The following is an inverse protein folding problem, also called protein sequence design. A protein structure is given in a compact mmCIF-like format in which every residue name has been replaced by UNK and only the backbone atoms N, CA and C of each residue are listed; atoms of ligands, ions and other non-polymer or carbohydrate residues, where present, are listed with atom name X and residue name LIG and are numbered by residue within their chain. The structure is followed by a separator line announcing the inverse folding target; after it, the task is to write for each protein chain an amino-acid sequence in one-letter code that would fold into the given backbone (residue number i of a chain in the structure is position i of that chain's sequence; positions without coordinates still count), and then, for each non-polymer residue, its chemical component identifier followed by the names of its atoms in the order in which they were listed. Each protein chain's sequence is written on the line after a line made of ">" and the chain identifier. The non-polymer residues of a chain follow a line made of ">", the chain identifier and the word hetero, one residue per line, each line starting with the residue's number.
data_IF_133768979096
#
_entry.id   IF_133768979096
#
_cell.length_a   1.000
_cell.length_b   1.000
_cell.length_c   1.000
_cell.angle_alpha   90.00
_cell.angle_beta   90.00
_cell.angle_gamma   90.00
#
_symmetry.space_group_name_H-M   'P 1'
#
loop_
_entity.id
_entity.type
_entity.pdbx_description
1 polymer ?
#
# COMPACT_ATOMS: atom_id res chain seq x y z
N UNK A 1 -13.21 -18.64 2.19
CA UNK A 1 -12.61 -19.08 0.90
C UNK A 1 -11.97 -16.84 0.52
N UNK A 2 -10.25 -17.07 0.48
CA UNK A 2 -9.69 -15.97 -0.24
C UNK A 2 -9.62 -16.02 -1.54
N UNK A 3 -10.29 -14.74 -2.27
CA UNK A 3 -10.39 -14.94 -3.43
C UNK A 3 -10.37 -13.44 -3.85
N UNK A 4 -9.16 -13.05 -4.20
CA UNK A 4 -9.25 -11.46 -4.76
C UNK A 4 -10.07 -10.88 -5.59
N UNK A 5 -10.58 -9.60 -6.00
CA UNK A 5 -11.19 -9.06 -6.83
C UNK A 5 -10.18 -9.01 -7.67
N UNK A 6 -10.37 -9.77 -9.27
CA UNK A 6 -9.44 -8.92 -10.19
C UNK A 6 -9.44 -9.94 -11.08
N UNK A 7 -8.76 -9.82 -12.25
CA UNK A 7 -8.72 -10.87 -13.70
C UNK A 7 -7.16 -10.71 -13.88
N UNK A 8 -7.11 -12.28 -14.25
CA UNK A 8 -5.73 -12.55 -14.75
C UNK A 8 -5.79 -13.18 -15.70
N UNK A 9 -4.72 -12.98 -16.91
CA UNK A 9 -4.70 -14.31 -18.01
C UNK A 9 -3.11 -14.09 -18.68
N UNK A 10 -2.52 -14.63 -19.69
CA UNK A 10 -1.37 -14.49 -19.82
C UNK A 10 -0.68 -13.16 -20.55
N UNK A 11 -1.20 -12.10 -20.71
CA UNK A 11 -1.07 -10.72 -21.03
C UNK A 11 -1.18 -9.83 -19.90
N UNK A 12 -2.06 -9.91 -19.26
CA UNK A 12 -2.86 -8.63 -18.78
C UNK A 12 -3.23 -9.36 -17.27
N UNK A 13 -3.49 -8.12 -16.12
CA UNK A 13 -3.83 -8.20 -14.71
C UNK A 13 -4.57 -6.89 -14.44
N UNK A 14 -5.71 -7.44 -13.96
CA UNK A 14 -6.65 -6.23 -13.01
C UNK A 14 -6.81 -6.72 -11.72
N UNK A 15 -6.80 -5.47 -11.17
CA UNK A 15 -6.23 -5.97 -8.97
C UNK A 15 -7.00 -4.82 -8.89
N UNK A 16 -8.00 -5.33 -7.69
CA UNK A 16 -8.70 -4.29 -6.82
C UNK A 16 -7.81 -4.55 -5.32
N UNK A 17 -7.19 -3.28 -5.03
CA UNK A 17 -6.44 -3.38 -4.07
C UNK A 17 -7.25 -2.37 -3.01
N UNK A 18 -6.40 -2.37 -1.53
CA UNK A 18 -6.68 -1.76 -0.67
C UNK A 18 -4.68 -1.29 0.13
N UNK A 19 -4.71 -0.08 0.43
CA UNK A 19 -3.18 -0.20 1.00
C UNK A 19 -3.43 1.21 2.55
N UNK A 20 -2.84 1.31 3.12
CA UNK A 20 -2.38 1.59 4.02
C UNK A 20 -1.76 2.99 4.46
N UNK A 21 -1.63 3.99 4.33
CA UNK A 21 -0.77 4.96 4.83
C UNK A 21 -0.61 4.98 6.50
N UNK A 22 0.72 4.27 7.09
CA UNK A 22 0.74 4.42 8.19
C UNK A 22 2.06 5.43 8.53
N UNK A 23 1.33 6.75 8.93
CA UNK A 23 2.72 7.79 8.82
C UNK A 23 2.54 7.78 11.00
N UNK A 24 3.93 7.81 11.32
CA UNK A 24 4.43 7.90 12.75
C UNK A 24 5.51 8.78 12.87
N UNK A 25 6.03 10.14 14.02
CA UNK A 25 6.43 10.56 14.00
C UNK A 25 7.24 11.16 12.42
N UNK A 26 6.70 11.75 11.47
CA UNK A 26 6.92 12.02 10.10
C UNK A 26 7.71 11.23 9.35
N UNK A 27 7.27 9.44 9.84
CA UNK A 27 7.94 8.09 9.11
C UNK A 27 6.86 7.37 8.66
N UNK A 28 6.82 7.12 7.20
CA UNK A 28 5.70 6.28 6.75
C UNK A 28 6.46 4.59 6.69
N UNK A 29 5.37 3.61 7.82
CA UNK A 29 5.52 2.58 7.26
C UNK A 29 5.67 1.88 6.21
N UNK A 30 6.86 1.06 5.34
CA UNK A 30 6.48 0.66 4.51
C UNK A 30 6.75 -0.61 4.39
N UNK A 31 6.63 -1.64 3.33
CA UNK A 31 7.23 -3.08 3.19
C UNK A 31 8.50 -2.94 1.90
N UNK A 32 9.60 -3.80 1.93
CA UNK A 32 10.29 -4.15 0.93
C UNK A 32 10.28 -5.68 0.77
N UNK A 33 9.95 -6.41 -0.27
CA UNK A 33 10.40 -7.71 -0.62
C UNK A 33 12.01 -8.08 -1.01
N UNK A 34 12.50 -9.21 -0.64
CA UNK A 34 13.81 -9.59 -1.35
C UNK A 34 13.75 -9.69 -2.37
N UNK A 35 12.74 -9.84 -3.49
CA UNK A 35 13.15 -10.37 -4.83
C UNK A 35 12.70 -8.80 -5.65
N UNK A 36 12.42 -7.98 -4.72
CA UNK A 36 12.34 -6.55 -5.33
C UNK A 36 12.58 -5.10 -4.76
N UNK A 37 13.60 -4.65 -5.73
CA UNK A 37 13.90 -3.28 -4.90
C UNK A 37 13.56 -2.54 -4.98
N UNK A 38 11.99 -2.01 -4.59
CA UNK A 38 11.30 -1.28 -4.30
C UNK A 38 10.60 -1.20 -3.19
N UNK A 39 10.52 -0.33 -2.15
CA UNK A 39 9.35 -0.05 -1.24
C UNK A 39 8.19 0.09 -1.93
N UNK A 40 6.87 -0.29 -0.70
CA UNK A 40 6.03 0.06 -1.00
C UNK A 40 4.70 -0.47 0.08
N UNK A 41 3.69 0.44 0.38
CA UNK A 41 3.01 0.86 1.67
C UNK A 41 2.18 -0.78 1.84
N UNK A 42 1.87 -1.19 2.73
CA UNK A 42 0.85 -2.34 3.48
C UNK A 42 -0.30 -2.23 2.78
N UNK A 43 -0.73 -3.35 2.69
CA UNK A 43 -2.16 -3.59 2.01
C UNK A 43 -2.19 -5.01 1.14
N UNK A 44 -2.97 -5.16 0.64
CA UNK A 44 -3.25 -5.90 -0.67
C UNK A 44 -4.83 -6.34 -1.31
N UNK A 45 -4.61 -7.24 -1.68
CA UNK A 45 -5.99 -7.57 -2.57
C UNK A 45 -7.03 -7.95 -1.91
N UNK A 46 -8.48 -7.20 -2.34
CA UNK A 46 -9.64 -7.04 -1.70
C UNK A 46 -10.34 -8.64 -2.00
N UNK A 47 -10.69 -9.23 -1.14
CA UNK A 47 -11.27 -10.48 -1.14
C UNK A 47 -12.87 -10.25 -1.18
N UNK A 48 -13.03 -11.00 -2.74
CA UNK A 48 -15.28 -10.86 -3.33
C UNK A 48 -15.84 -11.41 -2.02
N UNK A 49 -16.53 -10.08 -1.69
CA UNK A 49 -17.64 -9.78 -0.39
C UNK A 49 -17.27 -9.16 0.79
N UNK A 50 -15.51 -8.53 0.51
CA UNK A 50 -14.87 -7.95 0.92
C UNK A 50 -14.66 -6.32 0.73
N UNK A 51 -15.01 -5.27 1.80
CA UNK A 51 -15.18 -4.07 1.73
C UNK A 51 -13.42 -3.32 1.66
N UNK A 52 -13.43 -2.38 0.99
CA UNK A 52 -11.73 -1.68 0.85
C UNK A 52 -11.51 -1.72 2.48
N UNK A 53 -12.19 -1.24 3.32
CA UNK A 53 -12.03 -0.82 4.84
C UNK A 53 -11.60 -2.19 5.55
N UNK A 54 -12.52 -3.38 5.34
CA UNK A 54 -12.25 -4.57 5.51
C UNK A 54 -10.61 -4.79 5.19
N UNK A 55 -10.62 -5.15 4.41
CA UNK A 55 -9.42 -5.48 3.82
C UNK A 55 -8.14 -4.75 4.03
N UNK A 56 -8.34 -3.10 4.41
CA UNK A 56 -6.89 -2.76 4.49
C UNK A 56 -6.41 -2.60 6.26
N UNK A 57 -7.84 -3.04 6.94
CA UNK A 57 -7.30 -3.45 8.55
C UNK A 57 -6.75 -4.90 8.66
N UNK A 58 -7.56 -5.96 7.67
CA UNK A 58 -6.88 -7.39 7.56
C UNK A 58 -5.44 -7.27 7.63
N UNK A 59 -5.44 -6.47 6.29
CA UNK A 59 -3.74 -6.42 5.70
C UNK A 59 -2.86 -6.03 6.77
N UNK A 60 -3.16 -4.67 7.07
CA UNK A 60 -2.44 -4.58 8.53
C UNK A 60 -2.16 -5.30 9.65
N UNK A 61 -3.30 -5.98 10.31
CA UNK A 61 -2.89 -7.05 10.98
C UNK A 61 -1.97 -8.12 10.82
N UNK A 62 -2.40 -8.74 9.11
CA UNK A 62 -1.31 -9.91 8.63
C UNK A 62 0.00 -9.41 8.84
N UNK A 63 0.31 -8.25 8.31
CA UNK A 63 1.39 -7.90 8.24
C UNK A 63 1.91 -7.38 9.32
N UNK A 64 1.58 -6.60 9.97
CA UNK A 64 2.07 -5.85 11.40
C UNK A 64 1.75 -6.68 12.80
N UNK A 65 0.49 -7.52 13.00
CA UNK A 65 0.30 -8.07 14.25
C UNK A 65 -0.46 -6.99 14.77
N UNK A 66 -0.61 -5.85 14.52
CA UNK A 66 -1.59 -4.40 15.06
C UNK A 66 -2.72 -4.63 14.82
N UNK A 67 -3.64 -3.64 15.06
CA UNK A 67 -5.04 -3.74 15.10
C UNK A 67 -5.28 -2.14 14.56
N UNK A 68 -5.32 -1.82 13.22
CA UNK A 68 -5.02 -0.09 13.04
C UNK A 68 -6.46 0.13 12.88
N UNK A 69 -6.80 1.63 12.91
CA UNK A 69 -8.21 2.22 12.96
C UNK A 69 -8.01 3.18 11.53
N UNK A 70 -8.80 3.09 10.68
CA UNK A 70 -8.78 4.15 9.37
C UNK A 70 -9.27 5.63 10.12
N UNK A 71 -8.25 6.56 9.64
CA UNK A 71 -8.94 7.86 10.23
C UNK A 71 -9.88 8.39 8.63
N UNK A 72 -9.19 8.30 7.51
CA UNK A 72 -9.76 8.15 6.26
C UNK A 72 -9.46 7.60 5.23
N UNK A 73 -10.16 7.68 4.03
CA UNK A 73 -10.02 7.56 2.63
C UNK A 73 -8.92 8.80 2.03
N UNK A 74 -7.70 8.71 1.45
CA UNK A 74 -7.39 9.88 1.53
C UNK A 74 -6.63 10.07 0.00
N UNK A 75 -6.53 8.69 -1.30
CA UNK A 75 -6.69 8.64 -2.46
C UNK A 75 -7.31 7.32 -2.91
N UNK A 76 -7.96 7.70 -4.05
CA UNK A 76 -8.32 6.53 -4.63
C UNK A 76 -7.45 6.50 -6.49
N UNK A 77 -6.54 5.24 -6.55
CA UNK A 77 -5.71 5.42 -7.51
C UNK A 77 -5.99 4.53 -9.11
N UNK A 78 -6.40 4.75 -10.06
CA UNK A 78 -6.38 3.98 -11.03
C UNK A 78 -5.10 4.18 -11.26
N UNK A 79 -4.35 2.69 -11.59
CA UNK A 79 -2.90 2.59 -11.72
C UNK A 79 -3.03 1.69 -13.19
N UNK A 80 -1.79 2.15 -14.01
CA UNK A 80 -1.45 1.05 -15.16
C UNK A 80 -0.40 1.44 -15.55
N UNK A 81 0.22 0.17 -15.44
CA UNK A 81 1.81 -0.40 -15.94
C UNK A 81 2.25 -1.38 -16.33
N UNK A 82 3.54 -1.40 -17.09
CA UNK A 82 3.80 -2.45 -17.72
C UNK A 82 5.30 -2.86 -17.20
N UNK A 83 5.17 -4.56 -16.91
CA UNK A 83 6.01 -5.36 -16.30
C UNK A 83 6.67 -6.18 -17.64
N UNK A 84 7.75 -6.19 -18.22
CA UNK A 84 7.68 -7.18 -18.82
C UNK A 84 7.06 -7.98 -19.35
N UNK A 85 6.86 -6.60 -20.76
CA UNK A 85 5.68 -6.82 -21.75
C UNK A 85 4.41 -7.44 -20.93
N UNK A 86 4.11 -7.49 -19.65
CA UNK A 86 2.82 -7.54 -18.83
C UNK A 86 2.11 -6.53 -18.57
N UNK A 87 0.76 -6.40 -18.76
CA UNK A 87 0.38 -5.38 -18.46
C UNK A 87 -0.46 -5.02 -16.96
N UNK A 88 -0.68 -4.32 -16.23
CA UNK A 88 -1.01 -4.35 -14.99
C UNK A 88 -1.82 -3.05 -15.01
N UNK A 89 -3.37 -3.02 -14.58
CA UNK A 89 -4.62 -2.47 -14.24
C UNK A 89 -4.70 -2.23 -12.93
N UNK A 90 -4.35 -1.50 -11.99
CA UNK A 90 -4.89 -1.30 -10.34
C UNK A 90 -6.02 -0.57 -9.84
N UNK A 91 -6.88 -0.74 -9.17
CA UNK A 91 -7.33 0.77 -8.24
C UNK A 91 -7.13 -0.01 -7.71
N UNK A 92 -6.96 0.78 -6.61
CA UNK A 92 -5.82 1.12 -5.44
C UNK A 92 -6.98 2.45 -4.41
N UNK A 93 -7.27 1.66 -3.14
CA UNK A 93 -8.04 2.29 -2.12
C UNK A 93 -6.57 2.65 -1.41
N UNK A 94 -6.63 4.03 -1.22
CA UNK A 94 -5.14 4.48 -0.01
C UNK A 94 -5.76 5.03 1.44
N UNK A 95 -5.93 4.36 2.32
CA UNK A 95 -6.51 4.78 4.04
C UNK A 95 -5.49 5.14 4.36
N UNK A 96 -5.72 6.60 5.10
CA UNK A 96 -4.91 7.21 6.00
C UNK A 96 -5.12 6.48 7.44
N UNK A 97 -4.42 6.00 8.16
CA UNK A 97 -4.41 4.99 9.25
C UNK A 97 -4.53 5.96 10.70
N UNK A 98 -5.21 5.96 11.70
CA UNK A 98 -4.90 6.64 13.01
C UNK A 98 -3.90 6.12 13.66
N UNK A 99 -3.17 7.19 14.22
CA UNK A 99 -1.74 6.66 15.28
C UNK A 99 -2.31 6.07 16.19
N UNK A 100 -1.13 4.92 16.48
CA UNK A 100 -1.64 3.88 17.74
C UNK A 100 -0.59 3.69 18.02
N UNK A 101 0.00 3.12 19.26
CA UNK A 101 1.22 3.07 19.63
C UNK A 101 1.48 1.67 19.39
N UNK A 102 3.00 1.81 18.42
CA UNK A 102 3.41 0.28 17.51
C UNK A 102 5.09 0.16 18.07
N UNK A 103 5.41 -0.64 18.48
CA UNK A 103 6.58 -1.33 18.21
C UNK A 103 7.04 -1.56 17.46
N UNK A 104 7.41 -1.57 15.87
CA UNK A 104 8.00 -2.12 14.81
C UNK A 104 9.20 -0.82 14.46
N UNK A 105 10.32 -1.94 14.09
CA UNK A 105 11.91 -1.87 14.24
C UNK A 105 11.98 -2.21 12.83
N UNK A 106 12.90 -1.21 11.93
CA UNK A 106 13.16 -1.30 10.87
C UNK A 106 14.22 -2.90 10.38
N UNK A 107 13.44 -3.49 9.24
CA UNK A 107 13.92 -4.59 9.36
C UNK A 107 13.05 -5.88 9.90
N UNK A 108 12.09 -5.28 10.25
CA UNK A 108 10.97 -6.49 10.89
C UNK A 108 10.58 -7.55 10.01
N UNK A 109 10.11 -8.53 10.19
CA UNK A 109 9.60 -9.67 8.85
C UNK A 109 8.47 -9.69 9.39
N UNK A 110 7.49 -9.93 8.22
CA UNK A 110 6.04 -9.94 8.18
C UNK A 110 6.00 -11.52 8.00
N UNK A 111 4.63 -11.73 8.18
CA UNK A 111 4.19 -13.27 7.92
C UNK A 111 4.69 -13.62 6.77
N UNK A 112 5.23 -13.13 5.94
CA UNK A 112 5.56 -13.36 4.06
C UNK A 112 6.90 -13.57 4.66
N UNK A 113 7.77 -14.55 4.93
CA UNK A 113 9.16 -14.35 5.00
C UNK A 113 10.15 -13.88 4.68
N UNK A 114 10.06 -13.56 3.24
CA UNK A 114 10.99 -12.45 2.22
C UNK A 114 10.93 -11.07 2.47
N UNK A 115 9.36 -10.42 3.07
CA UNK A 115 9.45 -9.66 3.22
C UNK A 115 9.22 -8.25 4.42
N UNK A 116 9.49 -7.77 4.71
CA UNK A 116 10.72 -6.49 5.70
C UNK A 116 9.41 -5.52 5.72
N UNK A 117 9.38 -4.75 7.03
CA UNK A 117 9.25 -3.29 7.42
C UNK A 117 10.08 -2.58 7.71
N UNK A 118 10.14 -1.28 6.97
CA UNK A 118 10.79 -0.14 7.40
C UNK A 118 10.34 1.53 7.70
N UNK A 119 10.67 2.18 8.02
CA UNK A 119 10.06 3.45 8.87
C UNK A 119 10.95 4.03 7.48
N UNK A 120 10.44 4.74 7.21
CA UNK A 120 10.95 5.75 5.99
C UNK A 120 10.67 7.26 6.05
N UNK A 121 11.50 8.40 6.16
CA UNK A 121 11.35 9.57 6.32
C UNK A 121 10.34 10.38 5.63
N UNK A 122 8.92 11.27 5.80
CA UNK A 122 8.20 11.67 4.42
C UNK A 122 8.95 12.84 3.84
N UNK A 123 9.92 13.59 4.29
CA UNK A 123 10.98 13.97 3.56
C UNK A 123 11.41 13.64 2.56
N UNK A 124 12.09 12.96 2.78
CA UNK A 124 13.48 11.59 1.97
C UNK A 124 12.50 10.89 0.99
N UNK A 125 11.31 10.36 1.08
CA UNK A 125 10.56 9.65 0.24
C UNK A 125 10.45 10.15 -1.47
N UNK A 126 11.14 11.20 -1.77
CA UNK A 126 11.85 11.50 -3.27
C UNK A 126 12.75 10.75 -3.41
N UNK A 127 13.92 10.52 -2.70
CA UNK A 127 14.98 10.22 -3.13
C UNK A 127 15.00 8.41 -3.07
N UNK A 128 14.17 7.52 -2.77
CA UNK A 128 13.46 6.13 -2.32
C UNK A 128 12.58 5.31 -3.61
N UNK A 129 13.11 4.44 -3.43
CA UNK A 129 12.29 3.90 -4.62
C UNK A 129 11.08 3.16 -4.34
N UNK A 130 9.76 3.79 -3.79
CA UNK A 130 8.89 4.11 -3.33
C UNK A 130 7.87 4.00 -4.24
N UNK A 131 6.72 3.25 -4.12
CA UNK A 131 6.14 2.87 -5.28
C UNK A 131 4.77 2.67 -4.77
N UNK A 132 3.35 3.26 -5.18
CA UNK A 132 3.63 3.91 -6.51
C UNK A 132 3.85 5.30 -6.37
N UNK A 133 4.64 5.87 -7.82
CA UNK A 133 5.25 6.93 -7.43
C UNK A 133 4.93 8.28 -6.36
N UNK A 134 3.54 8.72 -6.82
CA UNK A 134 2.80 9.65 -6.39
C UNK A 134 2.92 9.97 -5.09
N UNK A 135 2.98 8.74 -4.60
CA UNK A 135 2.93 8.94 -3.13
C UNK A 135 4.05 9.48 -2.52
N UNK A 136 5.68 9.62 -3.03
CA UNK A 136 6.76 10.72 -2.79
C UNK A 136 6.30 11.77 -2.56
N UNK A 137 5.43 12.32 -3.04
CA UNK A 137 5.04 14.19 -2.83
C UNK A 137 3.60 13.97 -2.79
N UNK A 138 2.96 13.24 -2.65
CA UNK A 138 1.53 13.61 -1.79
C UNK A 138 0.92 13.52 -0.79
N UNK A 139 2.33 12.90 0.06
CA UNK A 139 2.50 12.67 1.51
C UNK A 139 2.49 13.85 2.39
N UNK A 140 3.81 14.53 1.28
CA UNK A 140 3.98 15.76 2.19
C UNK A 140 3.03 16.61 2.46
N UNK A 141 1.51 16.73 1.87
CA UNK A 141 0.74 17.77 2.88
C UNK A 141 -0.78 16.73 2.21
N UNK A 142 -1.27 16.07 2.72
CA UNK A 142 -2.47 15.03 2.70
C UNK A 142 -3.52 15.86 2.64
N UNK A 143 -4.07 16.04 1.54
CA UNK A 143 -5.40 16.31 0.91
C UNK A 143 -6.43 16.16 2.26
N UNK A 144 -7.28 17.13 2.85
CA UNK A 144 -8.46 16.77 3.72
C UNK A 144 -9.44 15.91 3.27
N UNK A 145 -9.65 15.80 1.78
CA UNK A 145 -10.55 15.10 0.74
C UNK A 145 -9.96 14.35 0.48
N UNK A 146 -10.76 13.10 -0.70
CA UNK A 146 -10.11 12.23 -1.19
C UNK A 146 -9.85 12.67 -2.19
N UNK A 147 -8.74 12.26 -2.98
CA UNK A 147 -8.24 12.88 -3.91
C UNK A 147 -8.23 11.41 -4.88
N UNK A 148 -8.61 11.62 -6.28
CA UNK A 148 -8.68 10.39 -7.52
C UNK A 148 -7.23 11.06 -8.13
N UNK A 149 -6.83 9.79 -8.43
CA UNK A 149 -5.59 9.70 -8.90
C UNK A 149 -5.24 8.79 -9.99
N UNK A 150 -5.14 9.30 -11.20
CA UNK A 150 -4.95 8.45 -12.61
C UNK A 150 -3.24 8.22 -12.50
N UNK A 151 -2.76 6.95 -13.19
CA UNK A 151 -1.49 7.31 -13.20
C UNK A 151 -1.12 6.32 -14.22
N UNK A 152 0.10 6.70 -15.57
CA UNK A 152 0.89 5.69 -16.12
C UNK A 152 2.18 5.23 -15.63
N UNK A 153 2.67 4.46 -15.68
CA UNK A 153 3.71 4.21 -14.94
C UNK A 153 4.90 3.07 -16.07
#
# INVERSE_FOLDING_TARGET
>A
MKMDVGYKNSDVSFSLRSAALIIKDNKLLVAKNDNYDCFYTLGGGINLNETSTEAVIRECREETGYDFEIDRLAFIQERFYTLKNYHHHEVVFFYLMKNIDVDIKDGTTTDQQCEHLYWLPVDELEKTDLVPAFLKTALKSIPKETVHIVSYE
#
